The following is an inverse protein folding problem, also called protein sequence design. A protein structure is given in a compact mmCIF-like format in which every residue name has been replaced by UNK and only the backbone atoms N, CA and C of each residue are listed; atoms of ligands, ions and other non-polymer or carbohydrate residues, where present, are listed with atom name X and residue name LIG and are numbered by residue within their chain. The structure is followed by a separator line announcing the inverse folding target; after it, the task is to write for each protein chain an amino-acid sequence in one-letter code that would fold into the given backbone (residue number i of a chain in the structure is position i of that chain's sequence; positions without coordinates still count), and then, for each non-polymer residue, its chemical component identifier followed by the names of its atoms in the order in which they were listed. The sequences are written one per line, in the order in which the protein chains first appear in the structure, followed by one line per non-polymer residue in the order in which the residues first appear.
data_IF_847398076340
#
_entry.id   IF_847398076340
#
_cell.length_a   1.000
_cell.length_b   1.000
_cell.length_c   1.000
_cell.angle_alpha   90.00
_cell.angle_beta   90.00
_cell.angle_gamma   90.00
#
_symmetry.space_group_name_H-M   'P 1'
#
loop_
_entity.id
_entity.type
_entity.pdbx_description
1 polymer ?
#
# COMPACT_ATOMS: atom_id res chain seq x y z
N UNK A 1 23.52 -35.72 -64.44
CA UNK A 1 24.26 -34.93 -63.38
C UNK A 1 22.84 -34.34 -62.55
N UNK A 2 22.77 -35.19 -61.33
CA UNK A 2 21.51 -34.62 -60.60
C UNK A 2 21.97 -33.12 -59.44
N UNK A 3 21.30 -32.50 -59.10
CA UNK A 3 21.21 -30.97 -58.57
C UNK A 3 20.62 -31.68 -57.05
N UNK A 4 21.54 -31.45 -56.52
CA UNK A 4 21.56 -31.26 -55.02
C UNK A 4 20.86 -29.96 -54.22
N UNK A 5 19.36 -30.18 -53.93
CA UNK A 5 18.80 -28.80 -53.26
C UNK A 5 18.91 -29.72 -51.71
N UNK A 6 19.87 -28.01 -51.48
CA UNK A 6 20.16 -27.81 -49.54
C UNK A 6 18.95 -27.40 -49.25
N UNK A 7 17.94 -27.95 -48.33
CA UNK A 7 17.55 -27.46 -47.19
C UNK A 7 18.03 -26.88 -46.30
N UNK A 8 17.61 -25.38 -46.06
CA UNK A 8 17.88 -24.52 -45.05
C UNK A 8 17.26 -24.91 -43.82
N UNK A 9 17.52 -25.49 -42.93
CA UNK A 9 16.80 -25.69 -41.21
C UNK A 9 17.00 -24.26 -40.79
N UNK A 10 16.28 -23.35 -40.88
CA UNK A 10 15.87 -22.00 -39.80
C UNK A 10 15.52 -22.93 -38.35
N UNK A 11 16.62 -22.54 -37.45
CA UNK A 11 16.29 -23.07 -36.66
C UNK A 11 15.70 -21.37 -35.67
N UNK A 12 14.73 -21.55 -35.47
CA UNK A 12 14.08 -20.78 -34.64
C UNK A 12 14.33 -20.80 -33.09
N UNK A 13 14.74 -19.84 -32.54
CA UNK A 13 15.55 -19.68 -31.41
C UNK A 13 14.22 -18.83 -30.24
N UNK A 14 13.37 -19.53 -29.59
CA UNK A 14 12.78 -19.30 -29.00
C UNK A 14 13.24 -18.88 -27.69
N UNK A 15 13.31 -16.87 -27.26
CA UNK A 15 14.02 -16.60 -26.17
C UNK A 15 12.56 -16.85 -25.53
N UNK A 16 12.10 -17.73 -23.94
CA UNK A 16 12.08 -17.81 -23.26
C UNK A 16 11.66 -16.31 -22.50
N UNK A 17 11.01 -15.47 -22.70
CA UNK A 17 10.87 -14.42 -21.34
C UNK A 17 10.44 -14.88 -19.47
N UNK A 18 11.65 -15.31 -19.10
CA UNK A 18 11.45 -15.65 -17.93
C UNK A 18 11.03 -14.30 -17.36
N UNK A 19 10.28 -14.28 -17.34
CA UNK A 19 9.56 -12.89 -16.48
C UNK A 19 9.48 -13.59 -14.72
N UNK A 20 10.81 -13.04 -13.91
CA UNK A 20 10.96 -13.39 -12.99
C UNK A 20 9.76 -12.90 -12.06
N UNK A 21 9.19 -13.45 -11.15
CA UNK A 21 8.15 -12.90 -10.19
C UNK A 21 8.23 -11.75 -9.21
N UNK A 22 7.87 -10.94 -9.75
CA UNK A 22 7.32 -9.71 -8.83
C UNK A 22 7.96 -10.03 -7.74
N UNK A 23 8.62 -9.55 -7.19
CA UNK A 23 8.52 -9.45 -5.17
C UNK A 23 8.00 -8.77 -4.79
N UNK A 24 6.66 -9.28 -4.43
CA UNK A 24 6.05 -8.50 -3.31
C UNK A 24 6.43 -7.82 -2.54
N UNK A 25 6.44 -6.27 -2.02
CA UNK A 25 6.67 -5.84 -0.93
C UNK A 25 6.69 -6.84 0.43
N UNK A 26 7.75 -6.92 1.30
CA UNK A 26 7.92 -7.94 2.22
C UNK A 26 7.44 -7.05 3.50
N UNK A 27 6.67 -7.27 4.33
CA UNK A 27 5.81 -7.13 5.46
C UNK A 27 6.38 -8.05 6.40
N UNK A 28 7.25 -6.83 7.38
CA UNK A 28 8.02 -7.44 8.70
C UNK A 28 6.91 -6.88 9.74
N UNK A 29 6.19 -8.39 10.32
CA UNK A 29 5.50 -7.99 11.51
C UNK A 29 5.97 -9.33 12.12
N UNK A 30 6.67 -9.67 13.48
CA UNK A 30 7.02 -10.81 13.96
C UNK A 30 6.38 -11.31 15.26
N UNK A 31 6.14 -9.87 15.88
CA UNK A 31 5.05 -10.00 17.03
C UNK A 31 4.02 -10.19 17.08
N UNK A 32 3.26 -11.02 17.81
CA UNK A 32 1.83 -10.80 18.50
C UNK A 32 1.04 -9.33 18.14
N UNK A 33 1.70 -8.11 19.00
CA UNK A 33 1.07 -7.31 18.77
C UNK A 33 0.96 -6.20 17.32
N UNK A 34 1.67 -6.86 16.71
CA UNK A 34 2.02 -5.96 15.57
C UNK A 34 0.39 -6.80 14.34
N UNK A 35 0.36 -7.84 14.73
CA UNK A 35 -0.44 -8.76 14.16
C UNK A 35 -1.67 -8.19 15.07
N UNK A 36 -2.44 -8.52 16.12
CA UNK A 36 -3.26 -7.54 16.39
C UNK A 36 -3.54 -6.35 16.15
N UNK A 37 -2.66 -5.37 16.21
CA UNK A 37 -2.33 -4.11 16.21
C UNK A 37 -2.65 -4.01 14.58
N UNK A 38 -2.73 -4.58 13.82
CA UNK A 38 -2.82 -4.41 11.90
C UNK A 38 -1.56 -3.46 11.65
N UNK A 39 -0.70 -3.87 12.13
CA UNK A 39 0.59 -3.05 11.31
C UNK A 39 1.90 -3.89 10.94
N UNK A 40 2.58 -2.88 10.40
CA UNK A 40 4.00 -3.92 10.45
C UNK A 40 4.85 -3.05 11.07
N UNK A 41 6.05 -3.94 11.85
CA UNK A 41 7.66 -2.83 11.97
C UNK A 41 8.70 -2.24 11.16
N UNK A 42 8.26 -3.04 9.58
CA UNK A 42 8.95 -2.24 8.62
C UNK A 42 7.84 -3.32 7.78
N UNK A 43 8.52 -2.30 6.75
CA UNK A 43 7.93 -3.13 4.88
C UNK A 43 9.64 -2.93 4.50
N UNK A 44 10.08 -3.60 3.13
CA UNK A 44 10.69 -3.84 2.71
C UNK A 44 10.68 -3.52 1.30
N UNK A 45 11.18 -3.08 0.31
CA UNK A 45 10.88 -2.73 -1.17
C UNK A 45 12.19 -2.90 -1.83
N UNK A 46 12.12 -3.24 -3.26
CA UNK A 46 13.13 -3.51 -3.69
C UNK A 46 12.78 -2.60 -5.00
N UNK A 47 13.50 -1.30 -5.78
CA UNK A 47 13.31 -0.31 -6.57
C UNK A 47 11.54 -0.30 -6.30
N UNK A 48 11.18 0.30 -7.73
CA UNK A 48 9.86 1.49 -8.08
C UNK A 48 9.85 3.10 -7.96
N UNK A 49 8.83 3.34 -7.95
CA UNK A 49 8.33 4.94 -7.79
C UNK A 49 8.36 4.70 -6.61
N UNK A 50 8.96 5.83 -5.86
CA UNK A 50 8.27 6.32 -4.22
C UNK A 50 7.10 7.47 -4.62
N UNK A 51 5.98 7.23 -4.31
CA UNK A 51 5.05 8.42 -3.83
C UNK A 51 5.16 8.77 -2.77
N UNK A 52 5.21 9.54 -2.18
CA UNK A 52 4.73 10.88 -1.14
C UNK A 52 3.33 11.05 -1.42
N UNK A 53 2.53 10.58 -0.61
CA UNK A 53 1.44 11.28 -0.13
C UNK A 53 1.20 11.84 1.01
N UNK A 54 0.44 13.21 0.51
CA UNK A 54 0.27 15.07 1.44
C UNK A 54 -1.33 13.49 2.61
N UNK A 55 -1.13 14.45 3.89
CA UNK A 55 -2.30 14.00 4.74
C UNK A 55 -3.48 14.38 3.96
N UNK A 56 -4.99 12.83 4.63
CA UNK A 56 -5.75 13.01 4.11
C UNK A 56 -6.75 13.13 5.08
N UNK A 57 -7.85 13.33 5.19
CA UNK A 57 -8.57 13.85 6.12
C UNK A 57 -10.30 13.21 5.49
N UNK A 58 -11.24 13.13 6.55
CA UNK A 58 -12.47 12.70 5.94
C UNK A 58 -13.24 13.73 6.08
N UNK A 59 -15.06 13.87 6.00
CA UNK A 59 -15.78 14.73 6.03
C UNK A 59 -16.34 15.48 7.73
N UNK A 60 -15.79 16.05 8.32
CA UNK A 60 -16.06 16.58 9.22
C UNK A 60 -17.16 16.74 10.26
N UNK A 61 -18.16 16.44 9.36
CA UNK A 61 -19.55 15.90 10.13
C UNK A 61 -19.89 14.14 10.14
N UNK A 62 -18.85 13.41 9.26
CA UNK A 62 -19.05 12.11 9.93
C UNK A 62 -18.38 11.30 10.59
N UNK A 63 -18.79 10.20 10.59
CA UNK A 63 -18.75 9.74 11.91
C UNK A 63 -17.10 9.16 11.88
N UNK A 64 -16.23 8.41 12.65
CA UNK A 64 -14.76 8.69 12.87
C UNK A 64 -14.85 7.09 12.10
N UNK A 65 -15.29 5.94 12.10
CA UNK A 65 -15.37 5.07 10.91
C UNK A 65 -15.69 5.18 9.26
N UNK A 66 -16.65 6.34 9.01
CA UNK A 66 -16.67 6.87 8.16
C UNK A 66 -15.57 7.78 7.56
N UNK A 67 -15.24 8.63 8.04
CA UNK A 67 -14.12 9.55 8.33
C UNK A 67 -12.71 8.43 7.68
N UNK A 68 -12.41 7.55 8.47
CA UNK A 68 -11.60 6.62 8.39
C UNK A 68 -11.26 5.82 6.99
N UNK A 69 -12.56 4.88 6.43
CA UNK A 69 -13.10 4.90 5.20
C UNK A 69 -12.88 5.67 4.18
N UNK A 70 -13.49 7.17 4.31
CA UNK A 70 -13.10 8.11 3.53
C UNK A 70 -11.63 8.51 3.32
N UNK A 71 -10.77 8.39 4.01
CA UNK A 71 -9.44 8.28 3.61
C UNK A 71 -9.07 7.44 2.97
N UNK A 72 -9.10 5.99 3.25
CA UNK A 72 -8.75 4.94 2.78
C UNK A 72 -8.95 5.16 1.25
N UNK A 73 -10.04 5.46 0.94
CA UNK A 73 -10.85 5.46 -0.41
C UNK A 73 -10.04 6.37 -1.12
N UNK A 74 -9.78 7.71 -0.66
CA UNK A 74 -8.96 8.79 -1.20
C UNK A 74 -7.66 8.51 -1.68
N UNK A 75 -6.70 7.86 -0.20
CA UNK A 75 -5.28 7.14 -0.75
C UNK A 75 -5.69 6.50 -1.65
N UNK A 76 -6.51 5.48 -1.72
CA UNK A 76 -6.47 4.36 -2.84
C UNK A 76 -6.40 5.11 -4.30
N UNK A 77 -7.31 5.73 -4.53
CA UNK A 77 -7.65 7.09 -5.76
C UNK A 77 -6.37 7.28 -6.17
N UNK A 78 -5.81 8.19 -5.31
CA UNK A 78 -4.72 8.91 -5.41
C UNK A 78 -3.48 8.33 -5.79
N UNK A 79 -3.46 6.89 -5.37
CA UNK A 79 -2.03 6.20 -5.55
C UNK A 79 -2.47 5.53 -7.00
N UNK A 80 -3.89 5.27 -7.56
CA UNK A 80 -3.89 4.77 -8.61
C UNK A 80 -3.83 6.04 -9.93
N UNK A 81 -4.16 7.21 -9.53
CA UNK A 81 -4.30 8.21 -10.21
C UNK A 81 -2.84 8.55 -10.83
N UNK A 82 -1.81 8.08 -9.96
CA UNK A 82 -0.13 8.56 -10.41
C UNK A 82 0.41 6.67 -10.44
N UNK A 83 -0.99 6.07 -11.20
CA UNK A 83 0.05 4.49 -12.04
C UNK A 83 0.19 3.33 -10.98
N UNK A 84 -0.48 3.94 -10.06
CA UNK A 84 -0.28 2.46 -8.61
C UNK A 84 -1.31 1.67 -8.79
N UNK A 85 -1.17 0.59 -7.97
CA UNK A 85 -2.63 -0.47 -8.00
C UNK A 85 -3.61 -0.45 -6.70
N UNK A 86 -3.46 1.35 -6.01
CA UNK A 86 -4.12 1.03 -4.87
C UNK A 86 -2.84 1.11 -3.30
N UNK A 87 -4.18 1.11 -2.51
CA UNK A 87 -3.56 0.55 -1.36
C UNK A 87 -2.89 -0.16 -0.87
N UNK A 88 -2.20 -1.29 -2.07
CA UNK A 88 -1.90 -2.18 -2.09
C UNK A 88 0.00 -2.16 -1.92
N UNK A 89 0.38 -0.72 -2.60
CA UNK A 89 1.19 -0.20 -3.08
C UNK A 89 1.81 0.87 -1.59
N UNK A 90 0.73 0.90 -0.45
CA UNK A 90 0.80 1.61 0.64
C UNK A 90 1.93 0.80 1.40
N UNK A 91 3.31 1.63 1.49
CA UNK A 91 4.31 0.89 2.34
C UNK A 91 4.31 1.42 3.93
N UNK A 92 4.50 3.02 4.35
CA UNK A 92 4.21 3.20 5.45
C UNK A 92 2.90 4.28 5.66
N UNK A 93 2.65 4.72 7.00
CA UNK A 93 2.02 5.68 6.82
C UNK A 93 1.89 5.78 8.59
N UNK A 94 1.69 7.00 8.62
CA UNK A 94 1.43 8.29 10.08
C UNK A 94 -0.33 8.50 10.32
N UNK A 95 -0.62 8.24 10.86
CA UNK A 95 -1.92 8.03 11.36
C UNK A 95 -2.01 9.46 12.66
N UNK A 96 -2.48 10.37 12.40
CA UNK A 96 -3.31 11.74 13.62
C UNK A 96 -4.48 11.10 14.11
N UNK A 97 -4.85 11.09 15.12
CA UNK A 97 -6.31 11.33 15.85
C UNK A 97 -6.51 11.92 17.10
N UNK A 98 -7.48 12.03 17.29
CA UNK A 98 -7.68 13.38 18.16
C UNK A 98 -8.05 12.66 19.46
N UNK A 99 -8.53 11.09 19.94
CA UNK A 99 -8.56 10.80 20.79
C UNK A 99 -8.20 9.25 20.40
N UNK A 100 -7.22 8.56 21.78
CA UNK A 100 -6.18 7.44 22.05
C UNK A 100 -7.54 6.60 21.85
N UNK A 101 -8.58 6.57 22.61
CA UNK A 101 -10.03 5.79 22.36
C UNK A 101 -10.55 4.96 20.68
N UNK A 102 -10.12 5.67 19.99
CA UNK A 102 -10.42 5.75 18.56
C UNK A 102 -9.31 4.80 18.13
N UNK A 103 -8.08 4.06 18.57
CA UNK A 103 -7.61 3.47 18.14
C UNK A 103 -7.59 2.13 17.86
N UNK A 104 -8.70 1.38 18.39
CA UNK A 104 -9.79 -0.13 18.20
C UNK A 104 -10.18 -0.30 17.46
N UNK A 105 -11.27 0.94 16.76
CA UNK A 105 -11.67 1.26 15.57
C UNK A 105 -11.11 1.08 14.15
N UNK A 106 -10.05 1.63 14.17
CA UNK A 106 -9.40 2.47 13.55
C UNK A 106 -8.17 1.01 12.78
N UNK A 107 -8.13 -0.48 14.09
CA UNK A 107 -7.54 -1.29 13.97
C UNK A 107 -8.43 -2.75 13.22
N UNK A 108 -9.56 -2.38 13.22
CA UNK A 108 -10.50 -3.53 12.38
C UNK A 108 -10.52 -2.81 11.59
N UNK A 109 -11.07 -2.03 10.96
CA UNK A 109 -11.15 -1.07 9.97
C UNK A 109 -9.78 -1.64 9.09
N UNK A 110 -8.41 -1.18 9.55
CA UNK A 110 -7.36 -1.46 8.91
C UNK A 110 -7.42 -2.91 8.49
N UNK A 111 -7.39 -3.66 9.74
CA UNK A 111 -7.44 -5.45 9.00
C UNK A 111 -8.53 -5.54 8.10
N UNK A 112 -9.47 -5.09 7.94
CA UNK A 112 -10.75 -5.36 6.90
C UNK A 112 -10.03 -5.44 5.69
N UNK A 113 -9.46 -4.12 5.74
CA UNK A 113 -8.80 -3.17 4.04
C UNK A 113 -7.63 -3.99 4.02
N UNK A 114 -6.72 -4.39 4.38
CA UNK A 114 -4.96 -4.70 4.22
C UNK A 114 -4.98 -6.00 4.56
N UNK A 115 -6.13 -6.83 5.24
CA UNK A 115 -5.85 -8.38 5.51
C UNK A 115 -4.95 -8.83 6.20
N UNK A 116 -3.78 -8.80 5.19
CA UNK A 116 -2.29 -9.94 6.13
C UNK A 116 -1.11 -8.89 5.72
N UNK A 117 -0.82 -7.89 4.87
CA UNK A 117 0.35 -6.88 4.86
C UNK A 117 0.10 -5.87 5.04
N UNK A 118 -0.06 -5.44 6.08
CA UNK A 118 -0.19 -3.99 6.71
C UNK A 118 0.59 -3.11 6.54
N UNK A 119 0.60 -2.22 5.85
CA UNK A 119 2.05 -0.79 5.71
C UNK A 119 2.75 -0.63 7.42
N UNK A 120 3.45 0.15 7.54
CA UNK A 120 4.76 0.39 8.46
C UNK A 120 4.15 1.43 8.86
N UNK A 121 3.68 1.74 10.28
CA UNK A 121 2.74 2.75 10.77
C UNK A 121 2.93 2.70 12.34
N UNK A 122 2.72 4.57 12.30
CA UNK A 122 2.93 5.04 13.56
C UNK A 122 1.05 5.51 13.47
N UNK A 123 0.51 5.31 15.02
CA UNK A 123 -0.65 5.79 15.32
C UNK A 123 -0.15 7.26 16.64
N UNK A 124 -0.25 8.18 16.45
CA UNK A 124 0.03 9.70 17.41
C UNK A 124 -1.25 10.21 17.31
N UNK A 125 -1.57 10.20 18.94
CA UNK A 125 -2.68 11.39 19.22
C UNK A 125 -2.02 12.30 19.73
N UNK A 126 -3.20 13.76 18.80
CA UNK A 126 -2.39 14.58 18.79
C UNK A 126 -4.32 15.67 19.59
N UNK A 127 -4.12 16.94 20.18
CA UNK A 127 -4.86 18.11 20.24
C UNK A 127 -5.93 18.52 19.35
N UNK A 128 -5.61 18.43 18.51
CA UNK A 128 -6.41 18.91 17.34
C UNK A 128 -5.90 18.61 15.96
N UNK A 129 -6.66 18.38 14.89
CA UNK A 129 -6.26 18.82 13.39
C UNK A 129 -7.16 20.24 12.93
N UNK A 130 -6.18 20.12 11.57
CA UNK A 130 -6.64 21.70 10.98
C UNK A 130 -8.45 22.37 11.02
N UNK A 131 -9.04 21.64 11.41
CA UNK A 131 -10.56 22.21 11.21
C UNK A 131 -11.63 21.03 12.18
N UNK A 132 -12.17 22.07 12.87
CA UNK A 132 -13.35 21.36 14.08
C UNK A 132 -13.75 19.91 13.27
N UNK A 133 -14.22 19.18 14.27
CA UNK A 133 -14.74 17.80 13.66
C UNK A 133 -14.38 16.41 12.72
N UNK A 134 -12.84 17.10 12.29
CA UNK A 134 -12.18 15.88 12.05
C UNK A 134 -11.59 15.69 13.40
N UNK A 135 -11.75 13.86 13.24
CA UNK A 135 -11.09 12.93 14.27
C UNK A 135 -9.82 12.23 13.68
N UNK A 136 -9.55 11.88 12.75
CA UNK A 136 -8.39 11.43 12.05
C UNK A 136 -7.68 12.03 10.47
N UNK A 137 -6.39 11.78 10.89
CA UNK A 137 -5.59 12.63 9.78
C UNK A 137 -4.70 11.35 9.08
N UNK A 138 -4.30 10.94 7.52
CA UNK A 138 -3.42 9.92 7.61
C UNK A 138 -2.57 10.40 6.37
N UNK A 139 -1.23 10.45 6.63
CA UNK A 139 0.02 10.70 5.39
C UNK A 139 0.50 9.12 5.57
N UNK A 140 1.37 9.20 4.42
CA UNK A 140 1.94 7.99 3.84
C UNK A 140 2.42 8.12 2.96
N UNK A 141 3.38 6.85 2.37
CA UNK A 141 4.14 6.55 1.18
C UNK A 141 3.91 5.52 0.58
N UNK A 142 3.73 5.16 -0.59
CA UNK A 142 3.73 4.08 -1.43
C UNK A 142 4.78 4.07 -2.67
N UNK A 143 4.73 2.59 -2.93
CA UNK A 143 5.80 2.24 -3.59
C UNK A 143 5.34 1.61 -5.01
N UNK A 144 5.40 1.97 -6.46
CA UNK A 144 4.76 1.57 -7.32
C UNK A 144 5.46 0.80 -8.10
N UNK A 145 5.71 -0.67 -8.92
CA UNK A 145 6.37 -1.09 -9.38
C UNK A 145 7.73 -1.66 -8.90
N UNK A 146 7.58 -1.55 -7.74
CA UNK A 146 8.92 -1.81 -6.79
C UNK A 146 8.78 -3.69 -7.18
N UNK A 147 9.67 -4.20 -6.65
CA UNK A 147 10.06 -5.89 -6.10
C UNK A 147 10.32 -6.16 -5.02
#
# INVERSE_FOLDING_TARGET
MPRHAGRLFAAALAAALWSAPALAKECYAPDARAQERAFSRAVVTEGGRVVWLGGQTGSPTSSFDDQVHEIFNALDKTIKAVGGAGLKDLVTMTVFITDARLGDGLTQIRKEIFKECFPASALISVSGLARPGLLIEIQGMAVIGGK
#
